data_IF_863232268803
#
_entry.id   IF_863232268803
#
_cell.length_a   1.000
_cell.length_b   1.000
_cell.length_c   1.000
_cell.angle_alpha   90.00
_cell.angle_beta   90.00
_cell.angle_gamma   90.00
#
_symmetry.space_group_name_H-M   'P 1'
#
loop_
_entity.id
_entity.type
_entity.pdbx_description
1 polymer ?
#
# COMPACT_ATOMS: atom_id res chain seq x y z
N UNK A 1 25.37 -1.49 11.40
CA UNK A 1 24.83 -2.18 9.84
C UNK A 1 25.53 -2.60 9.55
N UNK A 2 25.62 -4.62 9.01
CA UNK A 2 26.52 -5.31 8.52
C UNK A 2 26.09 -5.77 7.34
N UNK A 3 26.33 -4.94 6.19
CA UNK A 3 25.91 -5.34 4.30
C UNK A 3 26.82 -6.55 4.17
N UNK A 4 26.17 -7.40 3.16
CA UNK A 4 26.15 -8.11 2.75
C UNK A 4 26.69 -7.65 0.89
N UNK A 5 27.18 -8.55 0.73
CA UNK A 5 28.60 -8.83 -0.14
C UNK A 5 28.18 -10.21 -0.94
N UNK A 6 27.77 -10.25 -2.56
CA UNK A 6 27.50 -11.43 -3.36
C UNK A 6 29.00 -11.56 -3.84
N UNK A 7 29.99 -12.36 -3.52
CA UNK A 7 30.88 -12.56 -3.24
C UNK A 7 31.11 -13.38 -4.97
N UNK A 8 29.82 -13.89 -5.50
CA UNK A 8 29.66 -14.69 -6.83
C UNK A 8 29.70 -13.35 -7.56
N UNK A 9 28.89 -12.48 -7.28
CA UNK A 9 28.94 -11.04 -8.77
C UNK A 9 30.01 -10.52 -8.63
N UNK A 10 30.92 -10.13 -7.61
CA UNK A 10 32.67 -9.66 -7.54
C UNK A 10 33.15 -10.10 -7.95
N UNK A 11 33.31 -11.68 -7.75
CA UNK A 11 34.15 -12.68 -8.65
C UNK A 11 34.09 -12.49 -10.14
N UNK A 12 33.01 -12.26 -10.50
CA UNK A 12 32.12 -11.98 -12.14
C UNK A 12 32.77 -10.16 -12.43
N UNK A 13 32.44 -9.75 -11.88
CA UNK A 13 33.54 -8.73 -12.31
C UNK A 13 34.72 -8.78 -11.79
N UNK A 14 35.50 -9.15 -11.37
CA UNK A 14 37.26 -9.21 -10.89
C UNK A 14 37.47 -10.11 -12.90
N UNK A 15 36.93 -11.40 -12.68
CA UNK A 15 37.01 -11.85 -14.29
C UNK A 15 36.93 -11.07 -15.52
N UNK A 16 35.67 -10.26 -15.63
CA UNK A 16 35.79 -9.59 -16.52
C UNK A 16 36.53 -8.20 -17.04
N UNK A 17 37.36 -7.62 -15.99
CA UNK A 17 38.34 -6.55 -15.54
C UNK A 17 39.43 -7.58 -16.18
N UNK A 18 40.04 -8.83 -15.75
CA UNK A 18 40.91 -9.39 -15.92
C UNK A 18 41.01 -9.43 -17.78
N UNK A 19 39.81 -10.13 -18.34
CA UNK A 19 39.81 -10.69 -19.13
C UNK A 19 39.68 -9.23 -20.45
N UNK A 20 39.20 -8.08 -19.96
CA UNK A 20 38.88 -7.01 -20.77
C UNK A 20 40.55 -6.19 -20.53
N UNK A 21 41.28 -6.50 -20.03
CA UNK A 21 42.75 -6.14 -19.95
C UNK A 21 43.49 -7.17 -20.62
N UNK A 22 43.16 -8.19 -20.93
CA UNK A 22 44.55 -9.69 -21.56
C UNK A 22 44.98 -10.36 -20.97
N UNK A 23 44.77 -10.12 -19.53
CA UNK A 23 45.59 -11.34 -18.62
C UNK A 23 45.33 -12.89 -18.52
N UNK A 24 45.98 -13.32 -18.58
CA UNK A 24 46.08 -14.47 -17.71
C UNK A 24 45.66 -15.04 -16.34
N UNK A 25 45.15 -15.63 -15.85
CA UNK A 25 45.13 -15.69 -14.26
C UNK A 25 46.45 -15.48 -13.55
N UNK A 26 47.67 -16.37 -14.11
CA UNK A 26 48.84 -16.52 -13.75
C UNK A 26 49.14 -14.88 -13.56
N UNK A 27 49.51 -14.11 -14.95
CA UNK A 27 49.45 -12.32 -14.87
C UNK A 27 48.62 -11.72 -14.12
N UNK A 28 47.55 -11.81 -13.90
CA UNK A 28 46.71 -10.92 -12.88
C UNK A 28 47.08 -11.09 -12.07
N UNK A 29 47.23 -12.77 -11.45
CA UNK A 29 47.55 -12.88 -10.03
C UNK A 29 49.25 -11.85 -9.67
N UNK A 30 50.08 -11.70 -10.55
CA UNK A 30 51.44 -11.49 -10.43
C UNK A 30 51.28 -9.92 -10.08
N UNK A 31 50.29 -9.05 -10.94
CA UNK A 31 50.41 -7.66 -10.85
C UNK A 31 49.77 -7.19 -9.24
N UNK A 32 48.94 -8.05 -8.80
CA UNK A 32 48.74 -8.07 -7.29
C UNK A 32 49.10 -8.81 -6.26
N UNK A 33 50.74 -8.96 -6.57
CA UNK A 33 51.42 -9.90 -5.42
C UNK A 33 50.50 -10.91 -5.21
N UNK A 34 49.80 -11.96 -6.10
CA UNK A 34 49.14 -13.17 -5.53
C UNK A 34 49.39 -14.25 -6.70
N UNK A 35 48.68 -15.22 -6.00
CA UNK A 35 49.03 -16.78 -7.13
C UNK A 35 48.05 -16.78 -7.91
N UNK A 36 48.42 -17.41 -8.97
CA UNK A 36 47.09 -18.13 -9.66
C UNK A 36 45.96 -18.40 -9.24
N UNK A 37 45.78 -19.57 -7.95
CA UNK A 37 45.38 -19.60 -7.56
C UNK A 37 44.30 -18.76 -6.56
N UNK A 38 44.78 -18.19 -5.97
CA UNK A 38 44.52 -16.83 -5.13
C UNK A 38 42.64 -15.98 -6.73
N UNK A 39 43.58 -15.76 -7.26
CA UNK A 39 43.16 -15.32 -8.30
C UNK A 39 41.71 -15.47 -8.85
N UNK A 40 41.68 -16.96 -8.99
CA UNK A 40 40.97 -17.84 -9.38
C UNK A 40 39.96 -18.49 -8.10
N UNK A 41 40.52 -18.45 -7.17
CA UNK A 41 39.08 -18.05 -5.68
C UNK A 41 38.72 -16.78 -5.89
N UNK A 42 39.20 -15.76 -6.28
CA UNK A 42 38.60 -14.30 -6.51
C UNK A 42 37.24 -14.61 -7.30
N UNK A 43 37.64 -14.84 -8.70
CA UNK A 43 37.07 -14.83 -9.51
C UNK A 43 35.62 -15.89 -9.34
N UNK A 44 35.99 -16.80 -8.63
CA UNK A 44 34.87 -18.03 -8.56
C UNK A 44 33.48 -17.68 -6.76
N UNK A 45 34.64 -16.11 -6.24
CA UNK A 45 33.42 -16.07 -5.40
C UNK A 45 33.96 -16.99 -4.00
N UNK A 46 34.88 -17.17 -4.19
CA UNK A 46 34.98 -18.55 -2.96
C UNK A 46 35.82 -17.68 -1.69
N UNK A 47 36.71 -16.63 -1.95
CA UNK A 47 36.96 -15.54 -1.12
C UNK A 47 36.93 -14.46 -2.03
N UNK A 48 37.19 -13.43 -1.23
CA UNK A 48 37.27 -11.89 -1.90
C UNK A 48 38.35 -11.41 -1.65
N UNK A 49 39.31 -10.67 -2.56
CA UNK A 49 40.49 -9.51 -2.47
C UNK A 49 40.47 -8.95 -0.98
N UNK A 50 41.49 -8.96 -0.86
CA UNK A 50 41.98 -8.06 1.14
C UNK A 50 42.22 -6.49 0.28
N UNK A 51 41.40 -5.43 0.98
CA UNK A 51 40.88 -3.92 0.63
C UNK A 51 42.19 -3.78 0.12
N UNK A 52 43.67 -3.68 0.23
CA UNK A 52 44.41 -3.48 -1.16
C UNK A 52 44.17 -4.07 -2.36
N UNK A 53 44.15 -4.86 -2.59
CA UNK A 53 43.79 -5.31 -4.11
C UNK A 53 42.57 -5.10 -4.56
N UNK A 54 41.54 -4.57 -3.64
CA UNK A 54 39.76 -4.35 -3.73
C UNK A 54 40.38 -3.04 -4.64
N UNK A 55 41.16 -2.14 -3.57
CA UNK A 55 41.58 -0.93 -3.87
C UNK A 55 42.10 -0.74 -5.96
N UNK A 56 43.26 -1.74 -5.81
CA UNK A 56 44.01 -1.48 -6.63
C UNK A 56 43.36 -2.01 -8.19
N UNK A 57 42.44 -3.20 -8.27
CA UNK A 57 41.68 -3.93 -8.92
C UNK A 57 40.53 -2.72 -9.78
N UNK A 58 39.99 -2.28 -8.67
CA UNK A 58 39.09 -0.81 -9.05
C UNK A 58 39.69 0.10 -10.04
N UNK A 59 40.87 0.65 -9.36
CA UNK A 59 41.75 1.75 -9.85
C UNK A 59 41.91 0.85 -11.50
N UNK A 60 43.08 -0.13 -11.25
CA UNK A 60 42.84 -0.72 -12.93
C UNK A 60 41.57 -0.53 -13.67
N UNK A 61 40.77 -0.87 -13.56
CA UNK A 61 39.24 -1.34 -14.22
C UNK A 61 38.82 0.62 -14.36
N UNK A 62 39.25 1.23 -13.39
CA UNK A 62 38.50 3.17 -13.50
C UNK A 62 36.96 2.79 -13.04
N UNK A 63 36.90 2.17 -11.61
CA UNK A 63 35.76 2.02 -11.72
C UNK A 63 36.25 2.28 -9.43
N UNK A 64 34.89 2.59 -9.35
CA UNK A 64 34.87 2.64 -7.39
C UNK A 64 35.18 1.31 -6.76
N UNK A 65 35.57 1.12 -5.46
CA UNK A 65 35.62 -0.05 -4.78
C UNK A 65 34.01 -0.37 -4.43
N UNK A 66 32.99 0.37 -4.36
CA UNK A 66 32.03 -0.18 -3.94
C UNK A 66 30.97 -0.72 -5.53
N UNK A 67 31.63 -0.03 -6.91
CA UNK A 67 30.96 -0.35 -7.89
C UNK A 67 31.56 -1.84 -7.56
N UNK A 68 32.75 -2.19 -7.98
CA UNK A 68 32.99 -3.21 -7.64
C UNK A 68 32.60 -4.43 -7.20
N UNK A 69 32.20 -3.84 -5.21
CA UNK A 69 32.14 -4.38 -4.40
C UNK A 69 29.90 -4.83 -4.57
N UNK A 70 29.64 -4.18 -5.02
CA UNK A 70 28.07 -3.87 -4.95
C UNK A 70 27.43 -3.58 -6.31
N UNK A 71 28.42 -3.48 -7.34
CA UNK A 71 27.68 -3.34 -8.90
C UNK A 71 26.61 -1.58 -8.68
N UNK A 72 25.69 -2.15 -8.94
CA UNK A 72 24.43 -0.75 -8.87
C UNK A 72 23.77 -0.51 -7.50
N UNK A 73 22.90 0.07 -7.50
CA UNK A 73 22.10 0.58 -6.26
C UNK A 73 20.75 -0.61 -6.64
N UNK A 74 20.63 -1.22 -7.46
CA UNK A 74 19.84 -2.39 -7.80
C UNK A 74 20.05 -3.53 -7.12
N UNK A 75 21.78 -4.18 -7.28
CA UNK A 75 22.39 -5.03 -6.90
C UNK A 75 22.47 -5.25 -4.91
N UNK A 76 23.07 -3.54 -4.31
CA UNK A 76 23.23 -3.00 -3.44
C UNK A 76 21.68 -3.57 -2.64
N UNK A 77 20.92 -3.16 -3.17
CA UNK A 77 19.04 -3.55 -2.90
C UNK A 77 18.83 -4.58 -2.47
N UNK A 78 18.86 -5.66 -3.53
CA UNK A 78 18.32 -7.06 -3.19
C UNK A 78 19.48 -7.68 -2.70
N UNK A 79 20.68 -7.47 -2.48
CA UNK A 79 21.59 -8.25 -1.19
C UNK A 79 21.38 -7.62 0.01
N UNK A 80 20.56 -6.31 0.19
CA UNK A 80 20.88 -5.75 1.71
C UNK A 80 19.46 -5.08 2.27
N UNK A 81 18.38 -5.28 1.41
CA UNK A 81 16.99 -4.96 1.70
C UNK A 81 16.71 -5.37 3.51
N UNK A 82 16.90 -6.53 3.63
CA UNK A 82 16.26 -7.29 4.89
C UNK A 82 17.50 -6.20 5.80
N UNK A 83 18.73 -6.44 5.13
CA UNK A 83 19.69 -6.18 6.83
C UNK A 83 19.08 -4.30 6.69
N UNK A 84 18.75 -3.63 5.56
CA UNK A 84 18.73 -1.93 5.44
C UNK A 84 17.36 -2.13 6.98
N UNK A 85 16.36 -3.04 6.54
CA UNK A 85 15.10 -3.18 7.40
C UNK A 85 15.07 -3.22 8.42
N UNK A 86 16.00 -4.35 9.13
CA UNK A 86 16.34 -5.00 10.57
C UNK A 86 17.27 -3.82 11.39
N UNK A 87 18.07 -2.72 10.59
CA UNK A 87 18.24 -1.61 11.30
C UNK A 87 17.53 -0.88 11.02
N UNK A 88 16.60 -0.29 11.04
CA UNK A 88 15.09 0.69 10.64
C UNK A 88 14.67 0.94 11.92
N UNK A 89 13.92 1.92 12.22
CA UNK A 89 13.24 2.46 13.07
C UNK A 89 12.03 0.88 13.15
N UNK A 90 11.41 0.37 11.89
CA UNK A 90 10.34 0.17 12.13
C UNK A 90 11.11 -1.73 11.38
N UNK A 91 11.85 -2.50 12.49
CA UNK A 91 12.63 -3.23 12.01
C UNK A 91 10.89 -4.78 11.66
N UNK A 92 10.43 -4.62 10.94
CA UNK A 92 8.96 -5.37 11.14
C UNK A 92 8.81 -6.57 9.50
N UNK A 93 9.24 -8.03 9.70
CA UNK A 93 9.96 -8.48 8.19
C UNK A 93 8.48 -8.69 7.82
N UNK A 94 7.23 -8.64 8.32
CA UNK A 94 5.67 -8.50 7.58
C UNK A 94 5.87 -7.23 6.47
N UNK A 95 6.80 -6.17 6.58
CA UNK A 95 6.84 -5.63 5.34
C UNK A 95 7.41 -5.91 3.91
N UNK A 96 8.18 -6.74 4.24
CA UNK A 96 8.98 -7.72 3.02
C UNK A 96 7.80 -8.40 2.24
N UNK A 97 6.43 -9.08 2.45
CA UNK A 97 5.91 -9.53 2.07
C UNK A 97 4.96 -8.74 1.67
N UNK A 98 4.39 -7.41 2.50
CA UNK A 98 3.46 -6.32 1.91
C UNK A 98 3.46 -5.92 0.89
N UNK A 99 5.24 -5.42 0.84
CA UNK A 99 5.73 -4.68 -0.36
C UNK A 99 7.14 -5.02 -1.19
N UNK A 100 7.22 -4.82 -2.44
CA UNK A 100 8.06 -4.95 -3.03
C UNK A 100 8.87 -4.06 -2.28
N UNK A 101 10.15 -3.95 -1.36
CA UNK A 101 10.70 -2.79 -0.77
C UNK A 101 11.69 -2.44 -1.63
N UNK A 102 12.52 -3.41 -2.73
CA UNK A 102 13.77 -3.08 -3.31
C UNK A 102 13.09 -2.24 -4.89
N UNK A 103 12.10 -2.82 -5.31
CA UNK A 103 11.27 -1.56 -6.66
C UNK A 103 10.78 -0.38 -5.90
N UNK A 104 10.27 -0.32 -5.02
CA UNK A 104 9.76 1.05 -4.06
C UNK A 104 10.88 2.00 -4.10
N UNK A 105 12.13 1.22 -3.55
CA UNK A 105 13.38 1.87 -2.43
C UNK A 105 13.75 2.46 -4.27
N UNK A 106 13.89 2.11 -5.21
CA UNK A 106 14.86 2.66 -6.60
C UNK A 106 13.87 3.45 -7.18
N UNK A 107 12.54 2.79 -7.24
CA UNK A 107 11.67 4.44 -7.74
C UNK A 107 11.71 5.71 -6.65
N UNK A 108 11.81 5.66 -5.46
CA UNK A 108 12.14 6.51 -4.61
C UNK A 108 13.33 7.33 -4.94
N UNK A 109 14.33 6.73 -4.84
CA UNK A 109 15.86 7.46 -5.54
C UNK A 109 15.44 7.72 -6.75
N UNK A 110 15.10 7.22 -7.95
CA UNK A 110 14.70 7.90 -8.94
C UNK A 110 13.99 9.35 -9.13
N UNK A 111 12.64 9.14 -8.40
CA UNK A 111 11.75 10.54 -8.18
C UNK A 111 12.80 11.55 -7.46
N UNK A 112 14.14 10.92 -6.67
CA UNK A 112 14.70 12.36 -5.91
C UNK A 112 15.67 12.58 -7.02
N UNK A 113 16.38 11.92 -7.44
CA UNK A 113 16.97 12.24 -8.17
C UNK A 113 16.70 12.97 -9.57
N UNK A 114 15.25 12.54 -10.49
CA UNK A 114 14.80 13.27 -10.84
C UNK A 114 14.51 14.95 -10.62
N UNK A 115 14.39 14.90 -9.54
CA UNK A 115 14.15 16.30 -9.21
C UNK A 115 14.86 17.47 -8.96
N UNK A 116 16.20 17.04 -9.06
CA UNK A 116 17.57 17.73 -9.36
C UNK A 116 17.79 18.33 -8.16
N UNK A 117 17.99 17.39 -7.04
CA UNK A 117 18.19 17.79 -5.82
C UNK A 117 19.53 16.87 -5.45
N UNK A 118 19.40 16.05 -5.43
CA UNK A 118 20.67 15.02 -5.37
C UNK A 118 21.03 14.40 -5.77
N UNK A 119 22.19 13.78 -6.74
CA UNK A 119 22.92 12.31 -7.20
C UNK A 119 23.08 11.09 -6.05
N UNK A 120 22.36 10.56 -6.30
CA UNK A 120 22.36 9.13 -5.41
C UNK A 120 22.96 8.01 -6.27
N UNK A 121 23.94 7.71 -6.30
CA UNK A 121 24.78 6.51 -6.18
C UNK A 121 25.04 5.13 -5.43
N UNK A 122 25.62 4.07 -5.85
CA UNK A 122 26.35 3.21 -5.01
C UNK A 122 27.38 3.05 -4.12
N UNK A 123 27.75 4.57 -4.65
CA UNK A 123 29.25 4.99 -3.71
C UNK A 123 28.65 5.60 -2.66
N UNK A 124 27.54 6.36 -2.51
CA UNK A 124 27.00 6.88 -1.02
C UNK A 124 25.84 5.86 -0.57
N UNK A 125 26.38 5.00 0.06
CA UNK A 125 25.36 3.98 0.53
C UNK A 125 24.69 4.72 1.55
N UNK A 126 25.20 5.80 2.42
CA UNK A 126 24.15 6.72 3.60
C UNK A 126 23.11 6.93 2.78
N UNK A 127 23.43 7.71 1.88
CA UNK A 127 22.77 8.65 0.93
C UNK A 127 21.01 7.12 0.65
N UNK A 128 21.87 6.13 0.22
CA UNK A 128 20.83 4.97 0.29
C UNK A 128 19.94 4.68 1.33
N UNK A 129 20.45 4.48 2.61
CA UNK A 129 19.99 4.06 3.50
C UNK A 129 19.13 5.55 3.73
N UNK A 130 19.12 6.41 3.78
CA UNK A 130 18.51 7.37 4.35
C UNK A 130 16.82 7.59 3.46
N UNK A 131 17.24 7.10 1.85
CA UNK A 131 16.23 7.17 0.82
C UNK A 131 15.43 6.31 1.34
N UNK A 132 16.00 4.92 1.71
CA UNK A 132 15.17 3.54 2.70
C UNK A 132 15.00 4.08 4.11
N UNK A 133 15.28 4.47 4.72
CA UNK A 133 14.53 5.05 5.50
C UNK A 133 13.15 5.97 5.42
N UNK A 134 13.41 7.10 4.73
CA UNK A 134 12.28 7.93 4.76
C UNK A 134 11.50 7.21 3.80
N UNK A 135 11.23 6.30 2.64
CA UNK A 135 10.47 5.79 2.18
C UNK A 135 9.79 4.26 3.02
N UNK A 136 10.59 4.34 3.93
CA UNK A 136 9.73 3.12 5.46
C UNK A 136 9.32 3.85 5.85
N UNK A 137 9.51 4.68 6.64
CA UNK A 137 8.89 5.53 7.85
C UNK A 137 7.15 5.73 6.82
N UNK A 138 7.23 6.84 5.80
CA UNK A 138 6.17 6.82 4.55
C UNK A 138 4.57 6.18 4.93
N UNK A 139 5.75 4.91 4.33
CA UNK A 139 5.13 3.34 4.29
C UNK A 139 4.20 3.26 5.71
N UNK A 140 4.84 3.44 6.43
CA UNK A 140 4.72 2.47 7.72
C UNK A 140 3.19 3.59 8.09
N UNK A 141 3.44 4.52 8.06
CA UNK A 141 2.34 5.85 8.60
C UNK A 141 1.27 5.57 7.26
N UNK A 142 1.57 5.60 6.33
CA UNK A 142 0.16 4.75 5.30
C UNK A 142 -0.40 4.02 6.01
N UNK A 143 0.01 2.53 6.38
CA UNK A 143 -0.78 1.37 6.49
C UNK A 143 -0.97 1.93 7.89
N UNK A 144 -0.75 2.54 9.36
CA UNK A 144 -1.19 2.58 10.07
C UNK A 144 -2.07 3.72 10.40
N UNK A 145 -2.89 4.62 9.39
CA UNK A 145 -3.57 5.65 8.93
C UNK A 145 -4.67 5.06 8.01
N UNK A 146 -4.28 3.65 7.21
CA UNK A 146 -5.58 2.73 7.16
C UNK A 146 -6.09 2.58 7.91
N UNK A 147 -5.18 1.50 9.02
CA UNK A 147 -5.74 0.55 9.69
C UNK A 147 -6.72 1.20 10.74
N UNK A 148 -6.06 2.66 10.78
CA UNK A 148 -6.79 3.59 12.13
C UNK A 148 -7.93 3.88 11.41
N UNK A 149 -8.34 4.50 10.67
CA UNK A 149 -9.36 5.12 9.71
C UNK A 149 -10.41 4.11 9.37
N UNK A 150 -9.90 2.45 9.03
CA UNK A 150 -10.88 1.77 8.82
C UNK A 150 -11.85 0.93 9.98
N UNK A 151 -10.78 0.65 10.98
CA UNK A 151 -11.09 -0.06 12.09
C UNK A 151 -12.48 0.32 12.70
N UNK A 152 -13.41 1.22 12.44
CA UNK A 152 -14.94 1.12 12.64
C UNK A 152 -15.58 0.58 12.22
N UNK A 153 -15.22 0.59 10.38
CA UNK A 153 -15.81 0.16 9.36
C UNK A 153 -16.21 -1.79 9.90
N UNK A 154 -15.21 -2.16 10.69
CA UNK A 154 -15.06 -3.29 10.81
C UNK A 154 -16.09 -3.82 11.96
N UNK A 155 -16.09 -3.20 12.56
CA UNK A 155 -16.93 -3.46 14.07
C UNK A 155 -18.19 -2.64 13.55
N UNK A 156 -18.77 -1.82 12.73
CA UNK A 156 -19.93 -1.72 12.06
C UNK A 156 -20.59 -2.62 11.25
N UNK A 157 -19.88 -3.40 10.66
CA UNK A 157 -19.86 -4.39 9.67
C UNK A 157 -19.73 -5.66 10.19
N UNK A 158 -19.69 -5.90 11.22
CA UNK A 158 -19.44 -7.30 11.91
C UNK A 158 -19.81 -8.51 10.93
N UNK A 159 -21.20 -8.67 11.36
CA UNK A 159 -21.76 -9.86 10.74
C UNK A 159 -21.31 -9.95 8.97
N UNK A 160 -20.90 -9.47 8.38
CA UNK A 160 -21.01 -8.97 6.69
C UNK A 160 -18.72 -9.44 7.09
N UNK A 161 -18.12 -9.16 8.02
CA UNK A 161 -16.94 -9.22 8.45
C UNK A 161 -16.79 -10.68 8.46
N UNK A 162 -17.95 -10.79 9.47
CA UNK A 162 -17.84 -12.82 9.97
C UNK A 162 -17.78 -13.42 8.65
N UNK A 163 -18.73 -12.81 7.40
CA UNK A 163 -18.95 -13.89 6.91
C UNK A 163 -17.61 -13.96 5.50
N UNK A 164 -16.88 -12.87 5.51
CA UNK A 164 -15.95 -12.70 4.59
C UNK A 164 -14.76 -13.83 5.59
N UNK A 165 -14.56 -13.92 6.81
CA UNK A 165 -13.69 -14.34 7.78
C UNK A 165 -13.47 -15.64 8.06
N UNK A 166 -14.81 -16.41 7.09
CA UNK A 166 -15.04 -17.71 6.80
C UNK A 166 -14.25 -18.58 5.31
N UNK A 167 -13.16 -17.17 4.97
CA UNK A 167 -12.20 -17.68 4.08
C UNK A 167 -11.07 -18.03 5.30
N UNK A 168 -10.82 -19.50 4.29
CA UNK A 168 -9.70 -20.13 5.29
C UNK A 168 -7.92 -19.61 5.39
N UNK A 169 -8.32 -18.72 4.16
CA UNK A 169 -6.66 -18.00 3.84
C UNK A 169 -6.66 -16.73 5.13
N UNK A 170 -7.70 -16.42 5.54
CA UNK A 170 -7.60 -15.06 6.49
C UNK A 170 -8.06 -15.50 8.16
N UNK A 171 -8.55 -16.88 8.24
CA UNK A 171 -8.62 -17.39 9.12
C UNK A 171 -6.89 -17.96 9.77
N UNK A 172 -6.19 -18.68 9.05
CA UNK A 172 -4.85 -19.10 9.05
C UNK A 172 -3.90 -17.88 8.89
N UNK A 173 -4.01 -16.86 8.50
CA UNK A 173 -3.11 -15.63 8.49
C UNK A 173 -3.58 -15.11 9.71
N UNK A 174 -4.85 -14.55 10.48
CA UNK A 174 -4.95 -13.88 11.62
C UNK A 174 -4.56 -14.71 13.13
N UNK A 175 -4.57 -16.43 12.70
CA UNK A 175 -4.37 -17.19 13.73
C UNK A 175 -2.80 -17.23 13.48
N UNK A 176 -2.15 -16.86 12.47
CA UNK A 176 -0.63 -17.05 12.35
C UNK A 176 0.06 -15.89 13.05
N UNK A 177 -0.88 -14.99 12.44
CA UNK A 177 -0.33 -13.54 13.28
C UNK A 177 -0.60 -13.38 14.77
N UNK A 178 -1.47 -14.20 15.13
CA UNK A 178 -2.02 -13.35 16.97
C UNK A 178 -1.28 -14.70 17.44
N UNK A 179 -0.58 -15.92 17.06
CA UNK A 179 -0.29 -17.34 17.66
C UNK A 179 1.09 -17.54 17.92
N UNK A 180 1.61 -16.91 16.61
CA UNK A 180 3.15 -18.11 16.04
C UNK A 180 4.18 -17.40 14.63
N UNK A 181 3.65 -16.07 14.29
CA UNK A 181 4.25 -15.22 13.06
C UNK A 181 4.87 -15.86 12.47
N UNK A 182 4.70 -16.84 11.78
CA UNK A 182 5.75 -17.72 10.68
C UNK A 182 5.23 -16.96 9.63
N UNK A 183 6.61 -15.83 9.03
CA UNK A 183 6.60 -15.24 8.27
C UNK A 183 6.71 -15.63 7.06
N UNK A 184 7.02 -16.93 6.51
CA UNK A 184 7.36 -17.76 5.19
C UNK A 184 5.76 -17.86 5.01
N UNK A 185 5.02 -18.71 6.18
CA UNK A 185 3.68 -18.99 5.28
C UNK A 185 3.26 -17.66 5.55
N UNK A 186 2.86 -16.91 6.33
CA UNK A 186 2.31 -15.32 5.96
C UNK A 186 2.23 -15.10 4.59
N UNK A 187 3.71 -15.08 4.00
CA UNK A 187 3.88 -14.64 2.96
C UNK A 187 3.26 -15.51 1.24
N UNK A 188 3.35 -17.14 1.82
CA UNK A 188 2.43 -17.44 1.11
C UNK A 188 0.62 -17.76 1.14
N UNK A 189 0.15 -16.94 2.42
CA UNK A 189 -1.30 -16.69 2.34
C UNK A 189 -1.25 -15.74 1.58
N UNK A 190 -0.69 -14.78 1.77
CA UNK A 190 -0.85 -12.66 0.94
C UNK A 190 -0.62 -13.92 -0.32
N UNK A 191 0.22 -14.62 -1.14
CA UNK A 191 0.01 -15.02 -2.48
C UNK A 191 -1.45 -15.53 -2.86
N UNK A 192 -1.72 -16.22 -1.77
CA UNK A 192 -3.31 -16.83 -2.06
C UNK A 192 -4.14 -15.82 -2.21
N UNK A 193 -4.34 -14.69 -1.71
CA UNK A 193 -5.56 -13.42 -1.69
C UNK A 193 -4.99 -12.86 -3.13
N UNK A 194 -3.52 -12.06 -3.36
CA UNK A 194 -3.34 -11.50 -4.76
C UNK A 194 -3.94 -12.12 -5.61
N UNK A 195 -3.95 -13.92 -5.83
CA UNK A 195 -4.39 -14.75 -6.89
C UNK A 195 -5.85 -14.99 -6.91
N UNK A 196 -6.82 -14.70 -5.15
CA UNK A 196 -8.04 -15.21 -5.24
C UNK A 196 -8.17 -16.76 -5.03
N UNK A 197 -7.12 -17.05 -4.30
CA UNK A 197 -6.60 -18.53 -4.44
C UNK A 197 -6.74 -19.19 -3.69
N UNK A 198 -6.75 -20.59 -3.12
CA UNK A 198 -6.97 -21.81 -2.01
C UNK A 198 -6.15 -22.44 -0.89
N UNK A 199 -6.27 -22.71 0.37
CA UNK A 199 -4.69 -23.93 0.20
C UNK A 199 -5.14 -24.80 0.19
N UNK A 200 -4.16 -25.41 -0.37
CA UNK A 200 -4.07 -27.16 -1.06
C UNK A 200 -3.83 -27.95 0.03
N UNK A 201 -4.19 -28.86 0.07
CA UNK A 201 -4.58 -30.27 1.21
C UNK A 201 -2.67 -30.39 1.17
N UNK A 202 -2.22 -30.15 0.62
CA UNK A 202 -0.61 -30.48 0.23
C UNK A 202 0.50 -29.62 1.33
N UNK A 203 -0.29 -28.39 1.67
CA UNK A 203 0.56 -27.43 2.17
C UNK A 203 0.39 -27.49 3.61
N UNK A 204 1.16 -26.42 4.55
CA UNK A 204 1.07 -26.23 5.87
C UNK A 204 0.28 -25.67 6.06
N UNK A 205 -0.91 -26.21 6.88
CA UNK A 205 -1.95 -25.59 7.44
C UNK A 205 -2.14 -26.14 9.16
N UNK A 206 -2.59 -24.52 9.70
CA UNK A 206 -3.05 -24.93 11.21
C UNK A 206 -4.10 -25.36 11.38
N UNK A 207 -4.36 -26.53 12.40
CA UNK A 207 -5.45 -27.00 13.18
C UNK A 207 -5.91 -25.72 14.00
N UNK A 208 -7.10 -24.97 13.80
CA UNK A 208 -7.45 -24.18 14.29
C UNK A 208 -9.01 -24.54 15.28
N UNK A 209 -9.38 -25.01 16.17
CA UNK A 209 -9.86 -25.31 16.81
C UNK A 209 -10.77 -23.99 17.68
N UNK A 210 -11.99 -23.68 17.59
CA UNK A 210 -12.59 -22.58 18.27
C UNK A 210 -11.94 -21.06 18.69
N UNK A 211 -10.86 -20.75 17.51
CA UNK A 211 -10.60 -19.80 17.27
C UNK A 211 -11.39 -18.77 16.64
N UNK A 212 -11.80 -17.47 17.36
CA UNK A 212 -12.64 -16.43 16.82
C UNK A 212 -11.56 -15.31 16.48
N UNK A 213 -11.43 -15.35 15.39
CA UNK A 213 -10.89 -14.78 14.01
C UNK A 213 -11.35 -13.49 14.11
N UNK A 214 -12.53 -13.16 14.06
CA UNK A 214 -12.76 -11.39 14.07
C UNK A 214 -12.18 -11.14 15.76
N UNK A 215 -12.80 -11.47 16.79
CA UNK A 215 -12.02 -10.74 17.93
C UNK A 215 -10.71 -10.71 17.92
N UNK A 216 -9.85 -11.78 17.49
CA UNK A 216 -8.40 -11.26 17.15
C UNK A 216 -8.12 -10.67 15.78
N UNK A 217 -8.60 -10.42 14.76
CA UNK A 217 -8.54 -9.32 14.01
C UNK A 217 -8.49 -8.03 14.57
N UNK A 218 -9.70 -7.69 15.31
CA UNK A 218 -10.04 -6.47 16.24
C UNK A 218 -8.94 -6.05 17.07
N UNK A 219 -8.65 -6.76 17.93
CA UNK A 219 -7.67 -6.61 19.15
C UNK A 219 -6.28 -6.76 18.05
N UNK A 220 -5.90 -7.10 17.29
CA UNK A 220 -4.40 -6.86 16.28
C UNK A 220 -4.67 -5.63 15.67
N UNK A 221 -5.97 -5.04 15.05
CA UNK A 221 -5.99 -3.51 14.43
C UNK A 221 -5.52 -2.49 15.17
N UNK A 222 -6.53 -2.60 16.92
CA UNK A 222 -5.82 -2.15 18.04
C UNK A 222 -4.87 -1.77 18.87
N UNK A 223 -3.89 -3.07 18.37
CA UNK A 223 -2.56 -3.07 19.35
C UNK A 223 -1.51 -1.82 18.33
N UNK A 224 -0.72 -3.12 18.96
CA UNK A 224 0.85 -2.25 18.71
C UNK A 224 1.44 -1.91 16.65
N UNK A 225 1.60 -1.18 16.59
CA UNK A 225 2.47 -1.10 15.46
C UNK A 225 2.95 -2.44 14.35
N UNK A 226 3.71 -2.81 14.92
CA UNK A 226 3.95 -4.52 14.41
C UNK A 226 3.01 -4.98 14.03
N UNK A 227 1.98 -5.40 14.68
CA UNK A 227 0.37 -5.94 14.75
C UNK A 227 -0.10 -5.49 13.49
N UNK A 228 -0.35 -4.38 13.69
CA UNK A 228 -1.18 -3.06 12.44
C UNK A 228 -0.46 -3.53 11.18
N UNK A 229 1.07 -3.52 10.99
CA UNK A 229 1.47 -3.81 9.87
C UNK A 229 1.02 -5.32 9.29
N UNK A 230 1.12 -6.16 10.63
CA UNK A 230 1.49 -7.77 9.73
C UNK A 230 0.06 -8.22 9.31
N UNK A 231 -0.52 -7.55 9.96
CA UNK A 231 -2.39 -7.74 9.30
C UNK A 231 -3.10 -7.07 7.77
N UNK A 232 -1.95 -6.00 7.84
CA UNK A 232 -2.31 -4.76 6.91
C UNK A 232 -2.99 -5.38 5.68
N UNK A 233 -2.22 -6.61 4.74
CA UNK A 233 -2.52 -7.05 3.41
C UNK A 233 -3.97 -7.82 3.89
N UNK A 234 -4.49 -8.72 5.10
CA UNK A 234 -5.49 -8.97 5.41
C UNK A 234 -6.62 -8.35 5.58
N UNK A 235 -6.20 -6.86 6.39
CA UNK A 235 -7.23 -6.25 6.73
C UNK A 235 -7.68 -5.75 5.18
N UNK A 236 -6.88 -5.08 4.49
CA UNK A 236 -7.75 -4.28 3.07
C UNK A 236 -7.79 -5.09 2.42
N UNK A 237 -7.55 -6.53 2.42
CA UNK A 237 -8.63 -7.21 1.54
C UNK A 237 -9.79 -7.13 1.75
N UNK A 238 -10.38 -7.67 3.60
CA UNK A 238 -11.40 -7.30 4.13
C UNK A 238 -12.20 -5.85 3.70
N UNK A 239 -11.41 -4.94 3.62
CA UNK A 239 -12.19 -3.74 3.13
C UNK A 239 -12.68 -4.01 2.00
N UNK A 240 -11.62 -4.08 1.27
CA UNK A 240 -11.90 -4.38 -0.24
C UNK A 240 -13.38 -4.67 -0.53
N UNK A 241 -13.55 -6.36 -0.11
CA UNK A 241 -14.79 -6.68 0.08
C UNK A 241 -15.95 -6.61 0.82
N UNK A 242 -15.64 -5.83 1.52
CA UNK A 242 -16.93 -5.02 2.14
C UNK A 242 -17.30 -3.84 1.01
N UNK A 243 -16.23 -3.23 1.00
CA UNK A 243 -16.42 -1.48 -0.64
C UNK A 243 -17.02 -2.69 -2.05
N UNK A 244 -16.97 -3.89 -2.10
CA UNK A 244 -17.45 -4.41 -3.00
C UNK A 244 -18.81 -4.89 -2.50
N UNK A 245 -19.28 -5.45 -1.37
CA UNK A 245 -20.60 -5.35 -1.38
C UNK A 245 -21.56 -4.41 -1.13
N UNK A 246 -20.66 -3.38 -0.83
CA UNK A 246 -21.45 -1.83 -0.40
C UNK A 246 -21.82 -1.80 -1.86
N UNK A 247 -20.92 -1.76 -2.89
CA UNK A 247 -21.42 -1.44 -4.36
C UNK A 247 -22.62 -1.73 -4.65
N UNK A 248 -22.88 -3.60 -4.42
CA UNK A 248 -23.93 -4.29 -5.08
C UNK A 248 -25.54 -3.74 -3.71
N UNK A 249 -25.17 -2.85 -2.58
CA UNK A 249 -26.42 -2.93 -1.89
C UNK A 249 -26.57 -4.05 -1.14
N UNK A 250 -25.58 -5.07 -1.02
CA UNK A 250 -25.54 -6.46 -0.17
C UNK A 250 -25.23 -6.14 1.22
N UNK A 251 -24.68 -5.04 1.61
CA UNK A 251 -24.33 -4.69 2.89
C UNK A 251 -25.76 -4.13 3.64
N UNK A 252 -25.69 -5.09 5.65
CA UNK A 252 -26.97 -4.15 6.35
C UNK A 252 -26.97 -2.70 6.60
N UNK A 253 -26.12 -2.18 6.56
CA UNK A 253 -25.94 -0.66 6.39
C UNK A 253 -24.78 0.04 5.26
N UNK A 254 -25.52 1.55 4.70
CA UNK A 254 -24.66 2.44 4.12
C UNK A 254 -23.44 3.16 4.80
N UNK A 255 -22.39 2.83 4.38
CA UNK A 255 -21.40 4.31 4.13
C UNK A 255 -21.61 5.06 3.90
N UNK A 256 -21.74 6.63 4.42
CA UNK A 256 -21.78 8.18 4.34
C UNK A 256 -20.25 8.56 3.90
N UNK A 257 -19.88 8.88 2.89
CA UNK A 257 -18.52 9.63 2.50
C UNK A 257 -19.00 11.25 3.28
N UNK A 258 -17.78 12.26 3.79
CA UNK A 258 -18.62 12.94 3.95
C UNK A 258 -17.13 14.47 3.04
N UNK A 259 -18.04 15.74 2.57
CA UNK A 259 -17.25 16.08 1.57
C UNK A 259 -17.63 17.65 2.46
N UNK A 260 -16.92 18.58 2.10
CA UNK A 260 -17.31 20.35 2.86
C UNK A 260 -17.93 21.03 1.29
N UNK A 261 -18.97 22.00 1.78
CA UNK A 261 -19.06 22.32 0.81
C UNK A 261 -18.36 22.96 -0.57
N UNK A 262 -17.03 23.69 0.03
CA UNK A 262 -16.16 24.44 -0.95
C UNK A 262 -15.33 23.15 -1.91
N UNK A 263 -15.42 22.18 -0.71
CA UNK A 263 -14.32 21.26 -1.99
C UNK A 263 -15.59 20.74 -3.27
N UNK A 264 -16.88 20.20 -2.74
CA UNK A 264 -17.58 19.78 -3.81
C UNK A 264 -17.82 21.02 -4.78
N UNK A 265 -17.94 22.31 -4.84
CA UNK A 265 -17.82 23.52 -5.50
C UNK A 265 -16.30 23.17 -6.43
N UNK A 266 -15.24 22.98 -6.18
CA UNK A 266 -14.32 22.83 -6.79
C UNK A 266 -14.00 21.74 -7.30
N UNK A 267 -14.90 20.46 -7.22
CA UNK A 267 -14.30 19.22 -7.61
C UNK A 267 -15.51 19.62 -9.13
N UNK A 268 -16.59 20.32 -9.16
CA UNK A 268 -17.67 20.36 -9.82
C UNK A 268 -17.42 21.17 -11.39
N UNK A 269 -15.96 21.98 -11.05
CA UNK A 269 -15.67 23.11 -12.13
C UNK A 269 -14.80 22.14 -13.05
N UNK A 270 -14.42 21.03 -12.71
CA UNK A 270 -13.61 19.75 -13.25
C UNK A 270 -14.17 19.04 -14.22
N UNK A 271 -15.19 18.41 -14.37
CA UNK A 271 -15.99 17.54 -14.40
C UNK A 271 -16.54 16.25 -13.57
N UNK A 272 -17.97 16.21 -13.44
CA UNK A 272 -18.45 15.41 -12.17
C UNK A 272 -18.85 14.05 -12.42
N UNK A 273 -18.46 13.57 -14.18
CA UNK A 273 -18.26 11.74 -13.85
C UNK A 273 -17.04 11.47 -13.05
N UNK A 274 -16.01 12.48 -12.81
CA UNK A 274 -15.10 11.79 -12.09
C UNK A 274 -15.41 11.39 -10.69
N UNK A 275 -16.15 12.62 -10.10
CA UNK A 275 -16.55 12.64 -9.00
C UNK A 275 -17.68 11.09 -8.12
N UNK A 276 -18.63 10.87 -9.07
CA UNK A 276 -19.11 9.59 -8.88
C UNK A 276 -18.62 8.15 -9.52
N UNK A 277 -18.13 7.99 -10.55
CA UNK A 277 -17.19 6.94 -11.12
C UNK A 277 -15.80 6.99 -10.40
N UNK A 278 -15.12 7.28 -9.60
CA UNK A 278 -13.76 7.14 -9.73
C UNK A 278 -13.33 7.87 -8.27
N UNK A 279 -14.09 7.95 -6.78
CA UNK A 279 -13.20 8.40 -5.73
C UNK A 279 -14.13 7.52 -4.94
N UNK A 280 -13.49 6.21 -4.56
CA UNK A 280 -13.02 5.94 -2.83
C UNK A 280 -11.95 6.69 -2.07
N UNK A 281 -12.81 8.13 -1.70
CA UNK A 281 -11.83 9.03 -1.76
C UNK A 281 -11.75 9.24 0.43
N UNK A 282 -10.43 8.72 0.28
CA UNK A 282 -10.14 8.60 2.46
C UNK A 282 -10.37 10.31 2.55
N UNK A 283 -11.47 10.12 3.10
CA UNK A 283 -11.71 11.21 3.79
C UNK A 283 -11.56 10.96 5.50
N UNK A 284 -10.61 11.19 5.84
CA UNK A 284 -10.73 11.27 7.79
C UNK A 284 -11.56 12.20 8.45
N UNK A 285 -12.68 11.17 8.29
CA UNK A 285 -14.00 11.01 9.62
C UNK A 285 -14.67 10.22 9.62
N UNK A 286 -15.18 10.25 10.78
CA UNK A 286 -16.29 8.79 11.47
C UNK A 286 -17.02 8.99 10.46
N UNK A 287 -17.73 8.01 9.96
CA UNK A 287 -18.67 7.94 9.19
C UNK A 287 -19.98 7.79 10.16
N UNK A 288 -20.91 8.49 9.82
CA UNK A 288 -22.40 8.03 10.48
C UNK A 288 -22.92 6.65 9.58
N UNK A 289 -23.83 6.12 10.20
CA UNK A 289 -24.40 5.16 9.49
C UNK A 289 -25.54 4.97 9.39
N UNK A 290 -26.35 5.72 8.49
CA UNK A 290 -28.21 5.48 8.64
C UNK A 290 -28.59 4.42 8.42
N UNK A 291 -29.62 4.04 9.34
CA UNK A 291 -30.70 2.43 9.63
C UNK A 291 -31.38 3.00 7.82
N UNK A 292 -31.42 1.89 7.00
CA UNK A 292 -31.63 1.56 6.29
C UNK A 292 -33.10 1.87 5.56
N UNK A 293 -33.94 2.10 6.95
CA UNK A 293 -35.60 2.00 7.28
C UNK A 293 -36.61 3.13 6.98
N UNK A 294 -36.15 4.52 7.41
CA UNK A 294 -36.61 5.59 7.35
C UNK A 294 -36.77 6.38 6.18
N UNK A 295 -35.90 6.11 5.27
CA UNK A 295 -36.19 6.97 3.65
C UNK A 295 -35.77 5.73 2.70
N UNK A 296 -36.20 4.68 2.69
CA UNK A 296 -36.24 3.67 1.65
C UNK A 296 -34.10 3.95 0.86
N UNK A 297 -33.37 3.57 1.87
CA UNK A 297 -31.99 4.08 1.59
C UNK A 297 -31.41 3.31 0.26
N UNK A 298 -31.89 1.73 0.41
CA UNK A 298 -31.94 0.80 -0.40
C UNK A 298 -31.79 0.52 -2.05
N UNK A 299 -32.56 1.75 -2.19
CA UNK A 299 -33.28 2.18 -3.47
C UNK A 299 -32.32 2.79 -4.21
N UNK A 300 -31.21 4.00 -3.23
CA UNK A 300 -30.14 4.88 -4.03
C UNK A 300 -28.69 4.11 -4.32
N UNK A 301 -28.39 3.95 -5.23
CA UNK A 301 -26.61 4.17 -5.49
C UNK A 301 -25.86 4.27 -4.57
N UNK A 302 -25.59 5.24 -4.11
CA UNK A 302 -24.81 6.29 -3.67
C UNK A 302 -25.51 7.54 -2.32
N UNK A 303 -24.82 7.69 -1.11
CA UNK A 303 -25.30 8.67 -0.25
C UNK A 303 -23.94 9.49 0.04
N UNK A 304 -23.90 10.40 -0.30
CA UNK A 304 -22.99 11.40 0.04
C UNK A 304 -23.37 12.79 1.20
N UNK A 305 -22.85 12.90 2.29
CA UNK A 305 -23.07 13.83 3.38
C UNK A 305 -22.29 15.01 2.89
N UNK A 306 -22.90 15.82 2.59
CA UNK A 306 -22.18 17.40 2.45
C UNK A 306 -22.48 18.08 3.91
N UNK A 307 -21.35 18.93 4.50
CA UNK A 307 -21.48 19.28 5.69
C UNK A 307 -21.04 21.03 5.04
N UNK A 308 -22.10 21.98 5.40
CA UNK A 308 -22.21 23.18 4.89
C UNK A 308 -21.95 24.17 6.42
N UNK A 309 -20.49 24.51 6.61
CA UNK A 309 -20.12 25.01 7.53
C UNK A 309 -20.36 26.20 7.52
N UNK A 310 -21.12 26.85 7.26
CA UNK A 310 -21.79 28.20 7.44
C UNK A 310 -22.98 28.04 8.47
N UNK A 311 -23.58 26.88 8.95
CA UNK A 311 -24.87 26.21 9.26
C UNK A 311 -24.26 25.80 9.93
N UNK A 312 -23.32 25.14 10.18
CA UNK A 312 -22.74 24.01 11.15
C UNK A 312 -23.83 22.42 10.91
N UNK A 313 -24.21 22.59 9.73
CA UNK A 313 -25.49 21.47 9.44
C UNK A 313 -24.65 20.24 8.35
N UNK A 314 -25.18 19.02 8.37
CA UNK A 314 -24.84 17.92 7.59
C UNK A 314 -26.12 17.68 6.72
N UNK A 315 -25.92 17.45 5.36
CA UNK A 315 -27.45 17.20 4.10
C UNK A 315 -27.09 15.90 4.06
N UNK A 316 -27.96 14.72 4.11
CA UNK A 316 -27.31 13.31 3.58
C UNK A 316 -27.82 13.10 2.06
N UNK A 317 -27.42 13.85 0.76
CA UNK A 317 -27.85 13.44 -0.25
C UNK A 317 -27.56 12.28 -1.48
N UNK A 318 -28.35 11.68 -2.15
CA UNK A 318 -28.72 10.34 -2.84
C UNK A 318 -28.28 10.74 -3.99
N UNK A 319 -28.09 9.58 -4.70
CA UNK A 319 -28.05 10.04 -6.29
C UNK A 319 -28.51 8.54 -6.80
N UNK A 320 -29.19 9.10 -7.50
CA UNK A 320 -30.05 8.16 -8.96
C UNK A 320 -29.15 7.84 -10.06
N UNK A 321 -29.54 6.31 -10.19
CA UNK A 321 -28.51 5.96 -11.87
C UNK A 321 -28.75 6.56 -12.91
N UNK A 322 -29.81 7.16 -13.10
CA UNK A 322 -30.24 8.30 -14.07
C UNK A 322 -31.56 9.69 -13.67
N UNK A 323 -31.30 10.50 -14.68
CA UNK A 323 -32.12 11.44 -13.59
C UNK A 323 -33.69 11.37 -14.28
N UNK A 324 -34.15 10.72 -15.06
CA UNK A 324 -35.45 10.07 -15.67
C UNK A 324 -36.12 8.96 -14.07
N UNK A 325 -34.67 8.30 -13.38
CA UNK A 325 -35.30 8.07 -11.93
C UNK A 325 -35.91 8.75 -11.12
N UNK A 326 -35.63 9.84 -11.29
CA UNK A 326 -35.65 11.31 -9.80
C UNK A 326 -37.32 11.31 -9.91
N UNK A 327 -37.80 11.62 -8.67
CA UNK A 327 -38.90 11.74 -8.36
C UNK A 327 -39.21 12.91 -7.99
N UNK A 328 -40.26 13.62 -8.20
CA UNK A 328 -40.42 14.56 -8.03
C UNK A 328 -41.69 14.79 -6.33
N UNK A 329 -40.77 14.83 -5.63
CA UNK A 329 -41.37 15.41 -4.06
C UNK A 329 -41.33 16.83 -3.36
N UNK A 330 -42.37 17.26 -3.61
CA UNK A 330 -42.90 18.50 -2.81
C UNK A 330 -42.29 18.86 -1.59
N UNK A 331 -42.51 17.91 -1.03
CA UNK A 331 -41.92 18.05 0.86
C UNK A 331 -40.39 18.02 0.79
N UNK A 332 -39.47 17.60 0.31
CA UNK A 332 -38.38 16.87 0.19
C UNK A 332 -37.75 18.30 -0.16
N UNK A 333 -36.55 18.46 -0.14
CA UNK A 333 -35.39 19.44 -0.46
C UNK A 333 -34.52 19.05 -1.35
N UNK A 334 -33.74 19.33 -2.04
CA UNK A 334 -32.88 19.00 -3.25
C UNK A 334 -31.95 19.75 -3.89
N UNK A 335 -30.38 19.39 -3.69
CA UNK A 335 -29.73 19.95 -4.40
C UNK A 335 -29.25 19.98 -5.73
N UNK A 336 -29.82 21.19 -6.35
CA UNK A 336 -29.60 21.62 -7.81
C UNK A 336 -28.71 22.23 -8.40
N UNK A 337 -27.72 21.66 -9.46
CA UNK A 337 -26.67 22.21 -10.64
C UNK A 337 -27.25 22.88 -11.67
N UNK A 338 -27.51 23.38 -11.73
CA UNK A 338 -27.87 24.43 -13.19
C UNK A 338 -26.82 24.30 -13.90
N UNK A 339 -26.61 25.35 -15.36
CA UNK A 339 -26.78 25.04 -16.57
C UNK A 339 -25.31 25.99 -16.58
N UNK A 340 -25.56 26.95 -16.11
CA UNK A 340 -24.23 28.10 -15.49
C UNK A 340 -23.24 27.61 -13.85
N UNK A 341 -23.17 26.38 -13.83
CA UNK A 341 -22.54 26.15 -12.56
C UNK A 341 -23.05 26.71 -11.22
N UNK A 342 -24.10 27.19 -11.42
CA UNK A 342 -24.59 27.51 -10.11
C UNK A 342 -25.28 26.29 -8.89
N UNK A 343 -25.09 26.31 -7.94
CA UNK A 343 -25.81 25.42 -7.09
C UNK A 343 -26.74 26.05 -5.86
N UNK A 344 -28.03 25.43 -5.81
CA UNK A 344 -29.00 25.89 -4.80
C UNK A 344 -29.52 24.77 -3.78
N UNK A 345 -29.63 25.31 -2.87
CA UNK A 345 -30.68 24.02 -2.22
C UNK A 345 -32.57 24.35 -2.57
N UNK A 346 -32.76 23.83 -2.86
CA UNK A 346 -34.42 24.70 -3.17
C UNK A 346 -35.51 23.01 -2.99
N UNK A 347 -37.12 22.99 -2.68
CA UNK A 347 -37.74 22.34 -2.83
C UNK A 347 -38.20 22.39 -4.25
N UNK A 348 -38.10 20.84 -4.96
CA UNK A 348 -38.34 20.80 -6.51
C UNK A 348 -39.95 20.38 -6.56
N UNK A 349 -40.56 21.77 -6.92
CA UNK A 349 -42.08 21.60 -7.22
C UNK A 349 -42.63 20.82 -8.90
N UNK A 350 -41.59 20.78 -9.47
CA UNK A 350 -41.36 20.88 -11.37
C UNK A 350 -39.96 20.04 -11.46
N UNK A 351 -39.52 19.09 -12.28
CA UNK A 351 -38.20 19.19 -12.77
C UNK A 351 -37.74 20.11 -13.18
N UNK A 352 -36.38 19.92 -12.61
CA UNK A 352 -35.26 21.58 -13.53
C UNK A 352 -34.87 21.36 -14.35
N UNK A 353 -34.98 22.60 -15.61
CA UNK A 353 -33.64 22.03 -16.66
C UNK A 353 -31.99 22.66 -15.87
N UNK A 354 -31.35 21.59 -15.58
CA UNK A 354 -30.39 21.73 -14.95
C UNK A 354 -29.20 20.39 -15.25
N UNK A 355 -28.52 20.69 -15.14
CA UNK A 355 -26.96 19.85 -15.33
C UNK A 355 -27.09 18.60 -14.50
N UNK A 356 -27.17 18.73 -13.07
CA UNK A 356 -27.59 17.62 -12.06
C UNK A 356 -28.43 18.28 -11.13
N UNK A 357 -29.15 17.15 -10.60
CA UNK A 357 -30.11 16.61 -9.61
C UNK A 357 -29.83 16.09 -8.51
N UNK A 358 -29.85 16.60 -6.54
CA UNK A 358 -29.57 15.37 -5.80
C UNK A 358 -30.74 14.98 -4.85
N UNK A 359 -31.40 14.29 -4.20
CA UNK A 359 -32.72 14.32 -3.27
C UNK A 359 -31.47 14.65 -1.90
N UNK A 360 -32.20 15.64 -1.02
CA UNK A 360 -31.72 16.05 0.34
C UNK A 360 -32.23 14.76 0.91
N UNK A 361 -32.34 13.94 1.76
CA UNK A 361 -32.86 12.81 2.35
C UNK A 361 -32.74 13.01 3.85
N UNK A 362 -32.26 13.86 3.77
CA UNK A 362 -31.96 14.55 5.59
C UNK A 362 -31.35 15.80 5.66
N UNK A 363 -31.58 16.71 7.53
CA UNK A 363 -30.68 17.22 7.68
C UNK A 363 -30.23 16.95 9.27
N UNK A 364 -29.16 17.36 9.54
CA UNK A 364 -28.85 16.54 10.67
C UNK A 364 -28.31 18.42 11.13
N UNK A 365 -28.80 18.52 12.46
CA UNK A 365 -28.31 19.91 12.78
C UNK A 365 -27.30 20.21 13.77
#
# INVERSE_FOLDING_TARGET
>A
MKIKIDKQQVGFRIKEIRISKGYTLESFGKVFSATKSNAQKWETGFTLPNKERLANISEMAGITVNELLYGSINEFLENNIEVLLMNSKYPYKSLLYTYNLVELCIEYIEKICSSKIIEISVNDIKSIEQAFNSLLENKVIEILDFIDSQTSSIEIFENEVRSILKNEVLIQAIYCISKSYDYEYLSYLRNLIVHNSRISNKTKKYIIANFDTYTSLLLLSKSNIENKISIYVFFSYIIHELDYKQSFGMLTKKHIEYMNYETLIKLCENDMEVIFKKNTFYLKSSGYFLNTNKYGLDNYKKILGLIIEKNNVLYYLADYDYIEDVPLNTEVQYFILNHDNSYFITKITEKPDCKYLAPILGKME
#
